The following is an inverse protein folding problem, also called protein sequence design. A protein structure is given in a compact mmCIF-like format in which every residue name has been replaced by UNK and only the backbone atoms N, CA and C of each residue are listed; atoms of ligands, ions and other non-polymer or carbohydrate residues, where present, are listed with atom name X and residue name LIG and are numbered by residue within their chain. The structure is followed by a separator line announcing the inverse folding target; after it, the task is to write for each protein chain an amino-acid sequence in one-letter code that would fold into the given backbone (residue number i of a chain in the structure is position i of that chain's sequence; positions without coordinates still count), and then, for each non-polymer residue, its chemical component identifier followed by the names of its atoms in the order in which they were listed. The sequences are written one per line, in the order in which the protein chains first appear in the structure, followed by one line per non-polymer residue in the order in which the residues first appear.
data_IF_092167687007
#
_entry.id   IF_092167687007
#
_cell.length_a   1.000
_cell.length_b   1.000
_cell.length_c   1.000
_cell.angle_alpha   90.00
_cell.angle_beta   90.00
_cell.angle_gamma   90.00
#
_symmetry.space_group_name_H-M   'P 1'
#
loop_
_entity.id
_entity.type
_entity.pdbx_description
1 polymer ?
#
# COMPACT_ATOMS: atom_id res chain seq x y z
N UNK A 1 -15.09 -1.20 12.55
CA UNK A 1 -13.34 -0.70 12.17
C UNK A 1 -12.91 -2.06 11.54
N UNK A 2 -12.54 -1.91 10.07
CA UNK A 2 -11.86 -3.25 9.18
C UNK A 2 -10.43 -2.50 9.28
N UNK A 3 -9.35 -3.52 9.22
CA UNK A 3 -7.66 -3.04 8.55
C UNK A 3 -7.63 -4.20 7.86
N UNK A 4 -6.83 -3.67 6.94
CA UNK A 4 -6.94 -4.34 5.69
C UNK A 4 -4.80 -4.35 5.43
N UNK A 5 -4.36 -5.00 5.25
CA UNK A 5 -3.42 -5.27 5.07
C UNK A 5 -2.84 -5.93 3.76
N UNK A 6 -1.76 -5.05 2.98
CA UNK A 6 -1.27 -5.55 1.81
C UNK A 6 0.44 -5.53 2.06
N UNK A 7 1.05 -6.59 1.45
CA UNK A 7 2.18 -6.86 1.44
C UNK A 7 2.89 -7.09 0.04
N UNK A 8 3.77 -6.49 0.02
CA UNK A 8 4.87 -6.94 -1.53
C UNK A 8 5.88 -6.50 -1.17
N UNK A 9 6.64 -7.43 -2.14
CA UNK A 9 8.48 -7.70 -1.79
C UNK A 9 9.06 -7.40 -3.25
N UNK A 10 9.92 -6.84 -3.38
CA UNK A 10 10.33 -6.20 -4.66
C UNK A 10 11.93 -6.82 -4.95
N UNK A 11 12.28 -7.27 -6.07
CA UNK A 11 13.79 -7.21 -6.04
C UNK A 11 14.65 -6.40 -5.57
N UNK A 12 15.68 -6.07 -5.48
CA UNK A 12 16.33 -5.25 -4.88
C UNK A 12 16.81 -3.58 -5.52
N UNK A 13 16.89 -3.92 -6.59
CA UNK A 13 16.84 -2.85 -7.99
C UNK A 13 15.30 -2.08 -7.93
N UNK A 14 14.44 -2.84 -7.23
CA UNK A 14 12.87 -2.00 -7.73
C UNK A 14 12.39 -1.70 -6.64
N UNK A 15 13.22 -1.69 -5.11
CA UNK A 15 12.54 -1.81 -4.35
C UNK A 15 12.06 0.14 -4.07
N UNK A 16 12.87 1.18 -4.09
CA UNK A 16 12.88 2.36 -4.28
C UNK A 16 11.83 2.56 -5.36
N UNK A 17 11.65 2.20 -6.07
CA UNK A 17 9.96 3.03 -7.16
C UNK A 17 8.99 2.02 -6.72
N UNK A 18 9.00 0.41 -5.83
CA UNK A 18 7.59 0.64 -5.19
C UNK A 18 7.60 1.04 -4.24
N UNK A 19 8.06 1.72 -3.40
CA UNK A 19 7.69 2.54 -2.38
C UNK A 19 7.27 3.93 -2.60
N UNK A 20 7.89 4.48 -4.08
CA UNK A 20 7.41 5.60 -4.37
C UNK A 20 6.08 5.73 -5.29
N UNK A 21 6.01 4.22 -5.91
CA UNK A 21 4.45 3.87 -6.53
C UNK A 21 3.90 3.79 -5.18
N UNK A 22 3.81 3.21 -4.54
CA UNK A 22 2.84 3.06 -3.23
C UNK A 22 2.41 4.37 -2.46
N UNK A 23 3.46 5.35 -2.46
CA UNK A 23 3.01 6.65 -1.87
C UNK A 23 2.36 7.48 -3.08
N UNK A 24 2.90 7.77 -3.89
CA UNK A 24 2.45 8.35 -4.88
C UNK A 24 1.58 7.91 -6.25
N UNK A 25 0.89 6.66 -5.76
CA UNK A 25 0.17 6.34 -6.73
C UNK A 25 -1.01 5.22 -6.24
N UNK A 26 -0.61 4.19 -5.46
CA UNK A 26 -1.51 3.14 -4.78
C UNK A 26 -2.10 3.86 -3.47
N UNK A 27 -1.95 4.61 -2.66
CA UNK A 27 -2.21 5.21 -1.53
C UNK A 27 -3.12 6.26 -1.80
N UNK A 28 -2.80 6.94 -3.05
CA UNK A 28 -3.92 8.15 -3.42
C UNK A 28 -5.35 8.04 -4.01
N UNK A 29 -5.32 6.63 -4.88
CA UNK A 29 -6.41 5.71 -5.18
C UNK A 29 -7.27 5.34 -3.89
N UNK A 30 -6.94 4.92 -2.83
CA UNK A 30 -7.49 4.54 -1.95
C UNK A 30 -8.11 5.56 -0.79
N UNK A 31 -7.52 6.35 -0.89
CA UNK A 31 -7.55 7.74 0.32
C UNK A 31 -8.92 8.42 -0.03
N UNK A 32 -8.87 8.31 -1.44
CA UNK A 32 -9.98 9.30 -1.84
C UNK A 32 -11.46 8.26 -1.27
N UNK A 33 -11.56 7.33 -1.22
CA UNK A 33 -12.61 6.55 -0.88
C UNK A 33 -13.37 7.01 0.95
N UNK A 34 -14.45 7.87 0.88
CA UNK A 34 -15.49 7.95 1.97
C UNK A 34 -14.84 7.20 3.14
N UNK A 35 -14.98 5.88 2.81
CA UNK A 35 -14.81 4.95 3.51
C UNK A 35 -13.55 4.49 4.74
N UNK A 36 -12.44 4.82 3.62
CA UNK A 36 -10.99 4.90 4.30
C UNK A 36 -10.86 5.85 5.50
N UNK A 37 -9.73 5.84 6.17
CA UNK A 37 -10.10 6.59 7.32
C UNK A 37 -8.30 6.87 7.59
N UNK A 38 -7.28 5.75 7.31
CA UNK A 38 -5.78 6.36 7.70
C UNK A 38 -5.05 4.74 7.17
N UNK A 39 -4.22 5.37 6.12
CA UNK A 39 -3.17 4.03 5.66
C UNK A 39 -1.59 4.62 6.74
N UNK A 40 -1.31 3.41 6.67
CA UNK A 40 0.67 3.58 7.45
C UNK A 40 1.69 2.63 6.32
N UNK A 41 2.16 3.05 6.39
CA UNK A 41 3.25 2.81 5.00
C UNK A 41 4.82 1.88 6.03
N UNK A 42 4.82 0.56 5.88
CA UNK A 42 6.27 -0.26 6.82
C UNK A 42 7.15 -0.46 5.61
N UNK A 43 8.63 -0.12 5.76
CA UNK A 43 9.45 -0.76 5.11
C UNK A 43 10.27 -1.60 5.74
N UNK A 44 10.71 -3.06 5.06
CA UNK A 44 11.48 -3.91 5.70
C UNK A 44 13.22 -4.23 5.12
N UNK A 45 13.84 -4.03 5.40
CA UNK A 45 15.33 -4.65 5.32
C UNK A 45 15.53 -5.70 4.30
N UNK A 46 14.26 -6.29 4.34
CA UNK A 46 14.32 -7.47 2.93
C UNK A 46 13.65 -7.30 1.85
N UNK A 47 13.56 -5.88 1.61
CA UNK A 47 12.80 -5.39 0.35
C UNK A 47 11.67 -5.25 0.03
N UNK A 48 11.00 -5.51 1.24
CA UNK A 48 9.18 -5.76 1.53
C UNK A 48 8.76 -3.98 1.68
N UNK A 49 7.26 -3.83 1.46
CA UNK A 49 6.77 -2.79 1.78
C UNK A 49 5.11 -3.49 2.66
N UNK A 50 4.81 -3.07 3.78
CA UNK A 50 3.23 -3.01 4.17
C UNK A 50 2.68 -2.17 4.50
N UNK A 51 1.49 -2.21 3.96
CA UNK A 51 0.57 -1.26 3.93
C UNK A 51 -0.15 -1.74 4.89
N UNK A 52 -0.92 -0.73 5.79
CA UNK A 52 -2.01 -0.86 6.54
C UNK A 52 -2.93 0.19 6.36
N UNK A 53 -3.91 -0.28 5.99
CA UNK A 53 -5.08 0.72 5.71
C UNK A 53 -6.15 0.36 6.85
N UNK A 54 -7.10 1.41 7.27
CA UNK A 54 -7.70 1.48 8.62
C UNK A 54 -9.54 1.51 7.77
N UNK A 55 -10.17 1.30 7.64
CA UNK A 55 -11.85 1.49 7.30
C UNK A 55 -12.67 1.53 8.05
N UNK A 56 -14.06 2.08 7.81
CA UNK A 56 -15.25 2.39 8.36
C UNK A 56 -16.38 0.81 8.20
N UNK A 57 -15.92 0.57 6.97
CA UNK A 57 -16.28 -0.81 6.25
C UNK A 57 -15.75 -1.48 5.28
N UNK A 58 -16.22 -2.37 4.66
CA UNK A 58 -15.48 -3.27 3.61
C UNK A 58 -13.92 -2.54 2.61
N UNK A 59 -13.03 -2.87 2.88
CA UNK A 59 -11.67 -2.47 2.07
C UNK A 59 -12.10 -2.67 0.74
N UNK A 60 -11.54 -1.65 0.08
CA UNK A 60 -11.04 -1.67 -0.72
C UNK A 60 -9.89 -2.36 -1.44
N UNK A 61 -9.46 -3.26 -2.57
CA UNK A 61 -7.96 -3.91 -2.67
C UNK A 61 -7.20 -2.39 -2.76
N UNK A 62 -6.18 -2.36 -2.46
CA UNK A 62 -4.43 -1.40 -2.99
C UNK A 62 -4.68 -2.27 -4.66
N UNK A 63 -4.21 -1.28 -5.40
CA UNK A 63 -4.08 -1.30 -6.77
C UNK A 63 -2.96 -2.43 -7.14
N UNK A 64 -2.62 -3.77 -7.82
CA UNK A 64 -1.69 -4.20 -8.37
C UNK A 64 -0.38 -3.18 -8.82
N UNK A 65 0.74 -3.25 -8.25
CA UNK A 65 1.98 -3.33 -8.48
C UNK A 65 2.48 -2.64 -9.79
N UNK A 66 3.04 -1.73 -10.38
CA UNK A 66 3.69 -2.33 -11.90
C UNK A 66 4.44 -3.23 -11.67
N UNK A 67 3.86 -4.00 -13.15
CA UNK A 67 5.38 -5.19 -13.71
C UNK A 67 6.74 -4.51 -13.72
N UNK A 68 7.58 -4.61 -12.55
CA UNK A 68 9.55 -4.05 -12.88
C UNK A 68 9.63 -5.14 -13.43
#
# INVERSE_FOLDING_TARGET
MIVRMWEARAEPYGFADLITWVCDTALPEVEHDPLHMSSEVFSSTDHRVVVISKWRSSPRPLPDPPAT
#
